data_IF_605562989480
#
_entry.id   IF_605562989480
#
_cell.length_a   1.000
_cell.length_b   1.000
_cell.length_c   1.000
_cell.angle_alpha   90.00
_cell.angle_beta   90.00
_cell.angle_gamma   90.00
#
_symmetry.space_group_name_H-M   'P 1'
#
loop_
_entity.id
_entity.type
_entity.pdbx_description
1 polymer ?
#
# COMPACT_ATOMS: atom_id res chain seq x y z
N UNK A 1 7.71 31.50 8.22
CA UNK A 1 7.54 31.00 7.09
C UNK A 1 6.84 30.15 7.06
N UNK A 2 5.58 29.99 5.91
CA UNK A 2 4.51 29.19 6.36
C UNK A 2 5.05 28.01 5.67
N UNK A 3 4.33 26.88 5.86
CA UNK A 3 4.66 25.55 5.27
C UNK A 3 3.97 25.47 4.03
N UNK A 4 4.76 25.45 2.87
CA UNK A 4 3.40 24.99 1.78
C UNK A 4 2.73 23.44 2.39
N UNK A 5 1.45 23.66 1.57
CA UNK A 5 0.71 22.56 1.61
C UNK A 5 -0.12 21.92 3.17
N UNK A 6 0.01 22.57 4.02
CA UNK A 6 -0.05 22.40 5.61
C UNK A 6 -1.10 21.22 5.54
N UNK A 7 -2.14 21.38 5.01
CA UNK A 7 -3.83 20.60 5.30
C UNK A 7 -2.90 19.05 5.00
N UNK A 8 -2.55 18.97 3.91
CA UNK A 8 -1.48 17.81 3.14
C UNK A 8 -0.71 17.20 4.30
N UNK A 9 0.24 17.86 4.54
CA UNK A 9 1.57 17.88 5.73
C UNK A 9 0.51 17.01 6.96
N UNK A 10 -0.38 17.80 7.29
CA UNK A 10 -1.05 17.34 8.41
C UNK A 10 -1.49 16.03 8.68
N UNK A 11 -2.51 15.96 7.50
CA UNK A 11 -2.75 14.53 6.84
C UNK A 11 -1.87 13.39 6.77
N UNK A 12 -0.69 13.30 6.31
CA UNK A 12 0.53 12.61 5.87
C UNK A 12 0.72 12.06 7.18
N UNK A 13 1.28 12.85 8.67
CA UNK A 13 1.18 13.14 9.92
C UNK A 13 0.52 12.10 10.74
N UNK A 14 -0.79 12.49 10.24
CA UNK A 14 -2.29 11.89 11.60
C UNK A 14 -2.14 10.63 11.07
N UNK A 15 -1.86 9.97 9.62
CA UNK A 15 -1.69 8.74 9.11
C UNK A 15 -0.62 8.54 9.49
N UNK A 16 0.75 8.68 9.62
CA UNK A 16 1.47 8.09 9.93
C UNK A 16 1.40 7.47 11.51
N UNK A 17 1.13 8.65 12.70
CA UNK A 17 0.34 8.22 13.66
C UNK A 17 -0.30 7.03 13.92
N UNK A 18 -1.33 6.71 13.16
CA UNK A 18 -2.24 5.65 13.13
C UNK A 18 -1.64 4.54 12.47
N UNK A 19 -1.00 4.60 11.86
CA UNK A 19 -0.24 3.31 11.25
C UNK A 19 1.10 2.45 12.87
N UNK A 20 1.55 3.96 13.02
CA UNK A 20 2.34 3.57 14.78
C UNK A 20 1.33 2.65 15.54
N UNK A 21 0.41 3.65 15.81
CA UNK A 21 -0.43 3.35 16.95
C UNK A 21 -1.19 1.56 16.18
N UNK A 22 -1.71 1.13 15.37
CA UNK A 22 -1.86 0.04 14.67
C UNK A 22 -0.88 -0.97 14.41
N UNK A 23 0.25 -1.01 14.91
CA UNK A 23 1.23 -1.54 14.82
C UNK A 23 1.31 -2.63 13.36
N UNK A 24 1.73 -1.36 12.02
CA UNK A 24 1.45 -1.97 11.05
C UNK A 24 2.72 -1.37 10.59
N UNK A 25 3.87 -0.69 11.15
CA UNK A 25 5.38 -0.30 11.09
C UNK A 25 5.98 -0.60 12.24
N UNK A 26 6.87 -0.53 12.22
CA UNK A 26 8.04 -0.98 12.92
C UNK A 26 9.18 0.32 13.44
N UNK A 27 9.69 1.05 14.46
CA UNK A 27 10.71 1.43 14.25
C UNK A 27 10.53 2.39 12.98
N UNK A 28 11.45 2.61 12.34
CA UNK A 28 11.62 3.74 11.46
C UNK A 28 11.05 3.42 9.59
N UNK A 29 10.54 1.94 9.93
CA UNK A 29 10.23 1.28 8.71
C UNK A 29 8.85 2.54 7.96
N UNK A 30 8.50 1.71 6.90
CA UNK A 30 7.13 1.61 6.31
C UNK A 30 7.69 3.59 5.78
N UNK A 31 6.49 4.11 4.73
CA UNK A 31 6.65 5.35 4.20
C UNK A 31 5.13 5.62 3.25
N UNK A 32 5.55 6.98 3.28
CA UNK A 32 4.16 7.60 2.60
C UNK A 32 4.47 8.20 1.67
N UNK A 33 4.40 8.82 0.11
CA UNK A 33 3.94 9.85 -0.47
C UNK A 33 2.58 10.41 -0.92
N UNK A 34 2.48 11.60 -1.37
CA UNK A 34 1.10 12.18 -1.67
C UNK A 34 1.30 13.22 -3.01
N UNK A 35 0.38 12.88 -4.34
CA UNK A 35 1.04 13.47 -5.26
C UNK A 35 0.14 14.90 -5.06
N UNK A 36 0.88 15.97 -5.62
CA UNK A 36 0.45 17.46 -5.25
C UNK A 36 -0.01 17.65 -6.89
N UNK A 37 -0.58 18.60 -7.01
CA UNK A 37 -1.83 19.42 -7.76
C UNK A 37 -0.91 19.86 -9.16
N UNK A 38 0.12 20.13 -9.03
CA UNK A 38 2.03 21.01 -9.16
C UNK A 38 2.26 19.75 -9.73
N UNK A 39 1.79 18.29 -9.49
CA UNK A 39 2.73 17.18 -9.82
C UNK A 39 4.21 16.75 -9.40
N UNK A 40 4.23 18.11 -8.28
CA UNK A 40 5.35 17.07 -7.41
C UNK A 40 4.65 16.15 -6.42
N UNK A 41 5.96 16.12 -5.32
CA UNK A 41 5.30 14.57 -4.09
C UNK A 41 5.60 15.39 -2.43
N UNK A 42 4.75 15.18 -1.70
CA UNK A 42 4.98 15.23 -0.44
C UNK A 42 5.76 13.89 0.07
N UNK A 43 6.72 13.59 0.58
CA UNK A 43 7.28 12.47 0.97
C UNK A 43 7.61 12.17 2.29
N UNK A 44 7.33 11.21 3.21
CA UNK A 44 8.30 11.08 4.73
C UNK A 44 10.00 10.69 4.23
N UNK A 45 9.99 11.78 5.43
CA UNK A 45 11.63 11.42 5.49
C UNK A 45 12.48 9.81 6.17
N UNK A 46 13.41 9.49 4.97
CA UNK A 46 14.19 8.61 6.25
C UNK A 46 14.69 8.44 7.18
N UNK A 47 14.85 7.09 7.81
CA UNK A 47 15.33 7.08 9.01
C UNK A 47 14.49 7.87 10.49
N UNK A 48 13.12 8.19 10.40
CA UNK A 48 12.41 8.73 11.26
C UNK A 48 10.63 8.07 11.89
N UNK A 49 10.64 7.62 12.85
CA UNK A 49 9.93 6.73 13.26
C UNK A 49 8.17 7.57 12.71
N UNK A 50 6.97 6.68 12.33
CA UNK A 50 5.92 7.42 12.02
C UNK A 50 5.31 7.98 13.31
N UNK A 51 5.43 7.62 14.66
CA UNK A 51 5.37 7.94 15.55
C UNK A 51 5.89 9.33 16.22
N UNK A 52 7.02 9.93 15.68
CA UNK A 52 7.41 11.25 15.77
C UNK A 52 6.98 12.30 14.26
N UNK A 53 6.81 11.57 13.16
CA UNK A 53 6.40 12.39 12.30
C UNK A 53 5.95 13.78 12.49
N UNK A 54 6.50 15.05 11.74
CA UNK A 54 5.73 16.30 11.69
C UNK A 54 5.62 16.97 10.88
N UNK A 55 5.23 17.99 10.16
CA UNK A 55 4.67 19.00 8.94
C UNK A 55 5.83 19.29 8.17
N UNK A 56 6.75 19.92 9.13
CA UNK A 56 8.21 20.61 8.92
C UNK A 56 9.16 18.90 8.48
N UNK A 57 8.82 18.23 8.53
CA UNK A 57 10.22 17.13 8.36
C UNK A 57 9.74 16.43 7.11
N UNK A 58 8.55 16.41 6.68
CA UNK A 58 7.84 16.19 5.07
C UNK A 58 9.12 16.91 4.36
N UNK A 59 9.41 15.83 3.24
CA UNK A 59 10.00 16.36 2.22
C UNK A 59 9.17 16.24 0.91
N UNK A 60 9.58 17.88 0.10
CA UNK A 60 9.02 17.55 -1.22
C UNK A 60 9.48 17.44 -2.43
N UNK A 61 9.74 16.17 -3.59
CA UNK A 61 10.15 16.25 -4.53
C UNK A 61 9.72 16.45 -5.99
N UNK A 62 10.64 16.40 -6.77
CA UNK A 62 9.69 16.37 -8.15
C UNK A 62 9.89 14.82 -8.25
N UNK A 63 9.32 14.91 -10.07
CA UNK A 63 9.39 13.12 -10.58
C UNK A 63 10.31 12.00 -10.74
N UNK A 64 11.50 13.11 -10.73
CA UNK A 64 12.81 12.43 -10.12
C UNK A 64 13.63 12.09 -9.22
N UNK A 65 12.69 12.75 -8.50
CA UNK A 65 13.19 12.23 -6.60
C UNK A 65 14.15 13.43 -6.24
N UNK A 66 14.36 14.57 -7.09
CA UNK A 66 14.86 15.60 -6.00
C UNK A 66 14.43 16.29 -5.25
N UNK A 67 14.91 16.71 -4.19
CA UNK A 67 14.60 17.66 -3.32
C UNK A 67 14.29 18.90 -3.63
N UNK A 68 12.85 19.38 -3.59
CA UNK A 68 12.63 20.82 -3.54
C UNK A 68 12.18 21.61 -2.62
N UNK A 69 11.81 20.71 -1.53
CA UNK A 69 11.44 21.70 -0.65
C UNK A 69 12.09 20.61 0.82
N UNK A 70 12.98 20.77 1.98
CA UNK A 70 12.91 19.89 2.83
C UNK A 70 13.55 21.00 4.38
N UNK A 71 13.54 20.67 5.66
CA UNK A 71 14.16 21.29 6.51
C UNK A 71 15.74 20.67 6.49
N UNK A 72 16.76 21.17 6.88
CA UNK A 72 18.40 20.38 7.10
C UNK A 72 18.44 19.12 7.47
N UNK A 73 19.00 18.23 6.70
CA UNK A 73 19.08 16.92 7.68
C UNK A 73 17.77 16.20 7.21
N UNK A 74 16.74 16.46 6.55
CA UNK A 74 15.40 15.81 6.12
C UNK A 74 15.88 15.08 4.87
N UNK A 75 15.73 13.98 4.23
CA UNK A 75 16.10 13.30 2.87
C UNK A 75 14.67 12.31 2.59
N UNK A 76 14.32 12.54 1.74
CA UNK A 76 13.15 11.24 1.24
C UNK A 76 13.74 9.92 1.29
N UNK A 77 12.69 8.76 1.45
CA UNK A 77 13.26 7.36 1.60
C UNK A 77 13.99 6.80 0.51
N UNK A 78 14.76 6.19 0.30
CA UNK A 78 15.58 5.23 -0.92
C UNK A 78 14.49 4.54 -1.78
N UNK A 79 13.36 4.30 -1.02
CA UNK A 79 12.15 3.62 -1.30
C UNK A 79 11.14 4.55 -2.05
N UNK A 80 11.09 5.79 -2.07
CA UNK A 80 10.25 6.56 -2.93
C UNK A 80 10.56 6.03 -4.38
N UNK A 81 11.47 5.39 -5.15
CA UNK A 81 11.63 5.08 -6.44
C UNK A 81 10.41 3.84 -6.20
N UNK A 82 9.82 2.92 -5.94
CA UNK A 82 8.63 3.10 -6.19
C UNK A 82 7.25 3.21 -5.88
N UNK A 83 7.16 4.26 -5.02
CA UNK A 83 5.89 5.37 -5.47
C UNK A 83 6.32 5.43 -6.33
N UNK A 84 7.16 6.30 -7.24
CA UNK A 84 7.24 7.57 -8.24
C UNK A 84 6.95 6.21 -9.62
N UNK A 85 7.38 4.83 -9.62
CA UNK A 85 6.60 3.73 -10.38
C UNK A 85 4.94 3.94 -10.56
N UNK A 86 4.31 4.00 -9.37
CA UNK A 86 2.87 3.76 -8.73
C UNK A 86 2.30 5.13 -9.58
N UNK A 87 2.92 6.33 -9.52
CA UNK A 87 2.66 7.59 -9.99
C UNK A 87 2.77 7.44 -11.84
N UNK A 88 3.65 7.06 -11.71
CA UNK A 88 4.14 6.66 -13.64
C UNK A 88 3.47 5.78 -14.29
N UNK A 89 2.54 4.81 -13.61
CA UNK A 89 1.91 4.21 -14.35
C UNK A 89 0.77 4.09 -14.19
N UNK A 90 0.20 4.96 -13.10
CA UNK A 90 -1.18 4.73 -12.85
C UNK A 90 -1.47 6.28 -12.72
N UNK A 91 -2.12 6.88 -13.18
CA UNK A 91 -2.71 8.40 -13.66
C UNK A 91 -3.25 8.51 -12.21
N UNK A 92 -4.58 7.28 -11.91
CA UNK A 92 -5.76 7.25 -11.21
C UNK A 92 -4.94 7.61 -9.42
N UNK A 93 -3.62 7.29 -9.59
CA UNK A 93 -3.19 7.11 -7.86
C UNK A 93 -2.83 8.65 -7.87
N UNK A 94 -2.81 8.73 -6.88
CA UNK A 94 -2.63 10.43 -5.96
C UNK A 94 -1.78 10.11 -4.27
N UNK A 95 -1.81 8.91 -3.95
CA UNK A 95 -1.04 8.57 -2.64
C UNK A 95 -0.98 7.14 -2.61
N UNK A 96 0.34 7.05 -2.04
CA UNK A 96 1.22 5.87 -2.01
C UNK A 96 0.87 5.40 -0.36
N UNK A 97 0.88 4.00 -0.14
CA UNK A 97 1.49 4.13 1.24
C UNK A 97 2.45 2.76 1.08
N UNK A 98 3.94 2.74 1.79
CA UNK A 98 4.27 1.54 1.99
C UNK A 98 4.27 1.11 3.52
N UNK A 99 4.32 -0.40 3.98
CA UNK A 99 4.46 -0.31 5.61
C UNK A 99 4.85 -2.03 5.25
N UNK A 100 5.23 -2.25 6.92
CA UNK A 100 5.22 -4.29 7.04
C UNK A 100 4.46 -4.46 7.94
N UNK A 101 3.18 -4.21 7.89
CA UNK A 101 2.18 -5.05 9.05
C UNK A 101 2.12 -6.44 9.03
N UNK A 102 2.21 -7.01 9.99
CA UNK A 102 2.60 -8.04 10.64
C UNK A 102 2.48 -9.22 10.17
N UNK A 103 0.97 -9.67 9.93
CA UNK A 103 0.42 -10.79 9.42
C UNK A 103 0.74 -10.45 7.50
N UNK A 104 0.68 -9.56 7.10
CA UNK A 104 0.83 -8.78 5.39
C UNK A 104 1.95 -9.59 4.99
N UNK A 105 2.94 -8.68 6.19
CA UNK A 105 4.30 -9.49 5.47
C UNK A 105 4.80 -10.99 5.48
N UNK A 106 3.55 -11.81 6.80
CA UNK A 106 4.21 -13.05 7.16
C UNK A 106 4.11 -13.64 5.74
N UNK A 107 2.92 -13.51 4.98
CA UNK A 107 2.49 -13.92 3.83
C UNK A 107 3.39 -13.75 3.19
N UNK A 108 3.59 -12.58 2.91
CA UNK A 108 4.99 -11.40 1.86
C UNK A 108 6.19 -12.74 1.55
N UNK A 109 6.58 -13.07 3.23
CA UNK A 109 7.57 -13.73 3.61
C UNK A 109 7.46 -15.35 3.09
N UNK A 110 6.55 -15.71 3.03
CA UNK A 110 5.71 -17.55 2.70
C UNK A 110 5.83 -17.41 1.20
N UNK A 111 5.70 -16.79 0.77
CA UNK A 111 5.56 -15.94 -1.34
C UNK A 111 4.25 -16.68 -1.20
N UNK A 112 3.35 -16.20 -0.27
CA UNK A 112 1.86 -17.15 0.36
C UNK A 112 1.01 -15.40 -0.47
N UNK A 113 0.07 -15.51 -1.42
CA UNK A 113 -0.82 -14.05 -1.93
C UNK A 113 -1.94 -14.35 -1.05
N UNK A 114 -2.65 -13.30 -1.10
CA UNK A 114 -3.85 -13.25 -0.41
C UNK A 114 -4.94 -13.14 -1.01
N UNK A 115 -6.00 -14.82 -1.93
CA UNK A 115 -6.60 -14.71 -2.85
C UNK A 115 -7.80 -15.92 -2.38
N UNK A 116 -7.91 -15.96 -1.08
CA UNK A 116 -8.99 -16.62 -1.34
C UNK A 116 -10.25 -15.26 -1.12
N UNK A 117 -11.45 -15.60 -1.25
CA UNK A 117 -12.53 -14.77 -1.96
C UNK A 117 -13.66 -15.52 -0.86
N UNK A 118 -13.48 -16.03 0.32
CA UNK A 118 -14.32 -16.03 1.74
C UNK A 118 -14.97 -15.15 2.50
N UNK A 119 -14.65 -13.95 2.24
CA UNK A 119 -14.92 -12.74 3.17
C UNK A 119 -15.30 -12.04 2.18
N UNK A 120 -16.48 -10.97 2.23
CA UNK A 120 -16.58 -10.43 1.40
C UNK A 120 -16.45 -8.86 1.38
N UNK A 121 -15.94 -8.70 2.59
CA UNK A 121 -15.05 -7.48 2.82
C UNK A 121 -14.28 -7.43 2.12
N UNK A 122 -13.03 -8.61 2.14
CA UNK A 122 -11.69 -8.67 1.39
C UNK A 122 -11.78 -8.60 -0.07
N UNK A 123 -12.81 -9.28 -0.66
CA UNK A 123 -13.46 -9.82 -2.34
C UNK A 123 -13.46 -7.95 -2.54
N UNK A 124 -14.78 -6.82 -1.81
CA UNK A 124 -15.21 -5.56 -2.06
C UNK A 124 -13.84 -4.83 -2.30
N UNK A 125 -12.88 -4.52 -0.82
CA UNK A 125 -12.05 -4.02 -0.90
C UNK A 125 -10.70 -4.06 -1.63
N UNK A 126 -10.57 -4.91 -1.68
CA UNK A 126 -9.24 -5.36 -2.22
C UNK A 126 -9.12 -6.29 -3.41
N UNK A 127 -9.70 -7.75 -3.26
CA UNK A 127 -9.77 -8.64 -3.62
C UNK A 127 -8.52 -9.74 -4.00
N UNK A 128 -7.64 -9.84 -5.20
CA UNK A 128 -6.69 -10.56 -4.94
C UNK A 128 -5.29 -9.93 -4.31
N UNK A 129 -4.71 -9.98 -3.84
CA UNK A 129 -3.00 -9.05 -3.65
C UNK A 129 -2.26 -10.47 -3.90
N UNK A 130 -1.17 -10.14 -4.84
CA UNK A 130 -0.06 -10.95 -5.34
C UNK A 130 1.05 -10.62 -4.44
N UNK A 131 1.69 -11.71 -4.53
CA UNK A 131 3.10 -11.22 -4.16
C UNK A 131 4.48 -10.72 -5.43
N UNK A 132 4.85 -9.92 -5.43
CA UNK A 132 6.00 -9.31 -6.48
C UNK A 132 6.95 -10.16 -6.18
N UNK A 133 7.76 -10.83 -7.41
CA UNK A 133 9.27 -11.21 -6.72
C UNK A 133 10.21 -10.40 -6.02
N UNK A 134 11.01 -11.35 -5.31
CA UNK A 134 12.29 -10.36 -4.27
C UNK A 134 12.79 -9.70 -5.35
N UNK A 135 13.10 -8.53 -4.91
CA UNK A 135 14.12 -7.24 -5.11
C UNK A 135 15.16 -6.27 -4.14
N UNK A 136 15.77 -6.35 -4.17
CA UNK A 136 16.75 -5.49 -3.25
C UNK A 136 16.33 -4.01 -3.05
N UNK A 137 16.21 -3.75 -1.89
CA UNK A 137 15.91 -2.36 -1.36
C UNK A 137 16.62 -1.43 -2.07
N UNK A 138 15.88 -0.24 -2.40
CA UNK A 138 17.00 0.90 -2.49
C UNK A 138 17.76 0.88 -4.34
N UNK A 139 16.95 -0.37 -4.88
CA UNK A 139 17.37 -0.49 -6.55
C UNK A 139 16.22 -0.10 -7.27
N UNK A 140 16.56 -0.36 -8.73
CA UNK A 140 15.41 -0.06 -9.84
C UNK A 140 14.39 -1.78 -9.69
N UNK A 141 15.21 -2.88 -8.90
CA UNK A 141 14.76 -4.03 -8.80
C UNK A 141 13.01 -3.83 -8.43
N UNK A 142 13.10 -3.04 -7.59
CA UNK A 142 11.51 -2.98 -6.89
C UNK A 142 10.81 -2.48 -7.62
N UNK A 143 10.78 -1.12 -7.91
CA UNK A 143 10.10 -0.78 -8.85
C UNK A 143 9.66 -2.05 -9.96
N UNK A 144 10.74 -2.42 -10.56
CA UNK A 144 10.40 -3.07 -11.83
C UNK A 144 9.60 -4.27 -11.03
N UNK A 145 9.86 -4.96 -10.22
CA UNK A 145 9.01 -6.30 -9.69
C UNK A 145 7.73 -6.09 -9.11
N UNK A 146 7.16 -4.63 -8.98
CA UNK A 146 6.04 -4.42 -8.84
C UNK A 146 4.67 -3.88 -10.15
N UNK A 147 5.49 -3.23 -10.87
CA UNK A 147 5.43 -2.82 -12.25
C UNK A 147 4.13 -3.72 -12.92
N UNK A 148 4.22 -5.48 -12.79
CA UNK A 148 3.39 -5.97 -13.66
C UNK A 148 1.82 -6.22 -13.12
N UNK A 149 1.86 -5.78 -11.43
CA UNK A 149 0.95 -5.82 -10.84
C UNK A 149 0.24 -4.41 -10.73
N UNK A 150 0.45 -3.48 -11.31
CA UNK A 150 -0.08 -2.25 -11.24
C UNK A 150 -1.22 -1.63 -11.44
N UNK A 151 -1.12 -2.69 -13.27
CA UNK A 151 -2.39 -2.38 -13.70
C UNK A 151 -3.40 -2.58 -13.27
N UNK A 152 -3.39 -3.74 -12.51
CA UNK A 152 -4.90 -4.80 -12.03
C UNK A 152 -4.77 -4.52 -10.16
N UNK A 153 -4.27 -4.01 -9.49
CA UNK A 153 -4.01 -4.16 -8.37
C UNK A 153 -3.75 -2.61 -7.57
N UNK A 154 -4.54 -2.34 -6.75
CA UNK A 154 -4.16 -1.43 -5.54
C UNK A 154 -3.39 -2.06 -4.49
N UNK A 155 -3.01 -3.07 -4.15
CA UNK A 155 -1.80 -3.61 -2.94
C UNK A 155 -1.03 -4.65 -3.78
N UNK A 156 -0.45 -4.76 -3.25
CA UNK A 156 1.15 -5.81 -3.65
C UNK A 156 2.03 -6.04 -2.59
N UNK A 157 1.59 -7.47 -2.20
CA UNK A 157 3.10 -7.81 -1.02
C UNK A 157 4.52 -8.17 -1.69
N UNK A 158 5.13 -7.60 -0.77
CA UNK A 158 6.62 -7.65 -1.64
C UNK A 158 7.30 -8.88 -0.94
N UNK A 159 7.59 -9.89 -1.53
CA UNK A 159 8.36 -10.99 -1.10
C UNK A 159 9.61 -10.57 -0.09
N UNK A 160 9.19 -11.55 0.83
CA UNK A 160 10.67 -11.06 2.19
C UNK A 160 10.57 -9.59 2.79
N UNK A 161 9.93 -8.70 2.28
CA UNK A 161 9.57 -7.85 2.49
C UNK A 161 8.47 -6.66 3.56
N UNK A 162 7.26 -6.94 2.45
CA UNK A 162 6.66 -6.24 3.17
C UNK A 162 5.15 -5.75 2.20
N UNK A 163 4.41 -4.50 2.18
CA UNK A 163 3.75 -4.54 1.55
C UNK A 163 3.30 -3.03 1.07
N UNK A 164 2.83 -2.76 -0.29
CA UNK A 164 2.67 -1.34 -0.86
C UNK A 164 0.98 -1.04 -1.08
N UNK A 165 0.21 -0.01 -1.14
CA UNK A 165 -1.19 0.34 -1.58
C UNK A 165 -1.23 1.78 -1.92
N UNK A 166 -1.77 1.27 -2.88
CA UNK A 166 -2.60 2.96 -3.65
C UNK A 166 -3.63 3.31 -3.49
N UNK A 167 -3.90 4.66 -3.84
CA UNK A 167 -4.93 5.26 -3.58
C UNK A 167 -5.45 6.37 -4.68
N UNK A 168 -6.50 6.97 -4.94
CA UNK A 168 -6.45 8.46 -5.55
C UNK A 168 -6.12 9.26 -4.92
N UNK A 169 -6.29 9.06 -3.51
CA UNK A 169 -5.83 9.97 -2.20
C UNK A 169 -5.42 9.13 -0.94
N UNK A 170 -5.01 9.64 0.09
CA UNK A 170 -4.28 9.42 1.20
C UNK A 170 -4.92 8.26 2.22
N UNK A 171 -6.23 8.77 2.15
CA UNK A 171 -6.70 8.21 2.95
C UNK A 171 -7.38 6.82 2.59
N UNK A 172 -7.54 6.83 1.31
CA UNK A 172 -7.77 5.35 0.15
C UNK A 172 -6.55 4.70 0.05
N UNK A 173 -5.45 4.69 -0.04
CA UNK A 173 -4.43 4.29 0.19
C UNK A 173 -4.12 4.03 1.25
N UNK A 174 -3.83 4.23 2.79
CA UNK A 174 -4.32 4.21 3.68
C UNK A 174 -4.88 3.04 4.54
N UNK A 175 -6.52 2.91 4.33
CA UNK A 175 -7.72 2.07 4.26
C UNK A 175 -7.30 0.83 3.80
N UNK A 176 -6.65 0.86 2.62
CA UNK A 176 -6.56 0.01 1.57
C UNK A 176 -5.03 -1.28 2.17
N UNK A 177 -4.36 -0.15 3.27
CA UNK A 177 -3.15 -1.28 3.67
C UNK A 177 -4.14 -1.65 4.62
N UNK A 178 -4.55 -1.21 5.73
CA UNK A 178 -5.33 -1.62 6.72
C UNK A 178 -6.46 -2.87 6.22
N UNK A 179 -6.63 -3.13 4.97
CA UNK A 179 -7.65 -3.84 4.61
C UNK A 179 -6.86 -5.14 4.25
N UNK A 180 -6.18 -4.80 3.71
CA UNK A 180 -4.59 -5.95 3.60
C UNK A 180 -4.41 -6.77 4.79
N UNK A 181 -4.02 -5.88 5.97
CA UNK A 181 -3.66 -6.76 7.08
C UNK A 181 -4.76 -6.93 7.64
N UNK A 182 -6.62 -7.04 7.63
CA UNK A 182 -7.56 -7.31 8.08
C UNK A 182 -7.30 -8.81 7.26
N UNK A 183 -7.57 -9.45 5.88
CA UNK A 183 -6.90 -9.51 4.94
C UNK A 183 -5.94 -10.70 5.62
N UNK A 184 -5.28 -10.30 5.49
CA UNK A 184 -4.44 -11.60 6.47
C UNK A 184 -4.64 -12.26 7.37
N UNK A 185 -5.21 -11.50 8.56
CA UNK A 185 -5.29 -11.99 9.89
C UNK A 185 -6.52 -12.84 9.22
N UNK A 186 -7.64 -12.18 8.71
CA UNK A 186 -8.53 -13.54 8.52
C UNK A 186 -7.95 -14.69 8.13
N UNK A 187 -7.43 -14.69 6.82
CA UNK A 187 -6.50 -15.68 5.93
C UNK A 187 -5.99 -16.27 6.51
N UNK A 188 -5.01 -15.43 7.89
CA UNK A 188 -4.49 -16.99 8.81
C UNK A 188 -5.51 -17.53 9.81
N UNK A 189 -6.47 -16.81 10.42
CA UNK A 189 -7.43 -17.59 11.46
C UNK A 189 -8.20 -19.00 10.23
N UNK A 190 -8.24 -18.67 9.23
CA UNK A 190 -9.72 -19.60 8.29
C UNK A 190 -8.44 -20.75 8.31
N UNK A 191 -7.35 -20.75 8.16
CA UNK A 191 -6.45 -21.81 7.60
C UNK A 191 -6.59 -22.20 8.98
N UNK A 192 -5.76 -21.53 10.26
CA UNK A 192 -6.37 -22.51 11.84
C UNK A 192 -7.39 -23.10 11.82
N UNK A 193 -8.61 -22.34 11.37
CA UNK A 193 -10.26 -23.24 11.11
C UNK A 193 -10.36 -24.63 10.28
N UNK A 194 -9.59 -24.87 9.67
CA UNK A 194 -9.46 -25.86 9.14
C UNK A 194 -9.80 -25.43 7.02
N UNK A 195 -9.71 -23.75 6.90
CA UNK A 195 -9.94 -23.67 5.42
C UNK A 195 -11.12 -22.82 5.45
N UNK A 196 -11.65 -22.03 4.73
CA UNK A 196 -13.20 -22.36 3.93
C UNK A 196 -12.89 -22.21 2.16
N UNK A 197 -14.01 -22.72 1.96
CA UNK A 197 -14.34 -22.77 0.18
C UNK A 197 -14.50 -20.80 -0.11
N UNK A 198 -14.12 -20.71 -1.60
CA UNK A 198 -14.06 -19.54 -2.08
C UNK A 198 -16.28 -19.28 -2.19
N UNK A 199 -16.59 -18.29 -2.12
CA UNK A 199 -18.02 -17.58 -2.64
C UNK A 199 -18.30 -18.39 -3.95
N UNK A 200 -19.54 -18.62 -4.46
CA UNK A 200 -19.28 -19.31 -6.04
C UNK A 200 -18.88 -17.54 -6.65
N UNK A 201 -18.41 -17.96 -7.76
CA UNK A 201 -18.41 -16.92 -8.90
C UNK A 201 -19.34 -16.03 -8.87
N UNK A 202 -20.30 -16.42 -8.93
CA UNK A 202 -21.83 -15.31 -9.24
C UNK A 202 -21.28 -14.56 -8.14
N UNK A 203 -21.50 -14.94 -7.39
CA UNK A 203 -21.67 -14.24 -6.04
C UNK A 203 -20.70 -12.92 -6.17
N UNK A 204 -19.69 -13.20 -5.99
CA UNK A 204 -17.80 -12.88 -6.35
C UNK A 204 -18.34 -11.40 -7.41
N UNK A 205 -18.73 -12.13 -8.49
CA UNK A 205 -18.82 -11.16 -9.48
C UNK A 205 -20.15 -9.67 -8.95
N UNK A 206 -20.86 -10.28 -8.65
CA UNK A 206 -22.25 -9.14 -7.82
C UNK A 206 -21.69 -8.36 -6.64
N UNK A 207 -20.65 -9.00 -5.73
CA UNK A 207 -19.95 -8.40 -4.83
C UNK A 207 -19.04 -7.13 -5.45
N UNK A 208 -18.56 -7.96 -6.20
CA UNK A 208 -17.50 -6.07 -7.39
C UNK A 208 -18.67 -5.39 -8.03
N UNK A 209 -19.56 -5.70 -8.54
CA UNK A 209 -20.52 -5.02 -9.07
C UNK A 209 -21.26 -3.89 -7.99
N UNK A 210 -20.91 -4.03 -6.73
CA UNK A 210 -21.47 -3.30 -5.42
C UNK A 210 -20.46 -2.06 -5.62
N UNK A 211 -19.29 -2.00 -5.92
CA UNK A 211 -18.18 -0.90 -5.76
C UNK A 211 -18.55 -0.12 -6.09
N UNK A 212 -19.04 -0.25 -7.31
CA UNK A 212 -19.34 1.49 -7.83
C UNK A 212 -20.87 1.93 -7.14
N UNK A 213 -21.72 1.33 -6.80
CA UNK A 213 -22.55 1.75 -5.57
C UNK A 213 -21.77 2.29 -4.56
N UNK A 214 -21.44 1.76 -4.19
CA UNK A 214 -20.34 2.43 -3.00
C UNK A 214 -19.39 3.30 -2.99
N UNK A 215 -19.18 3.87 -4.05
CA UNK A 215 -18.05 4.82 -4.64
C UNK A 215 -16.21 4.45 -4.04
N UNK A 216 -16.56 2.54 -4.13
CA UNK A 216 -14.98 2.26 -4.03
C UNK A 216 -14.35 2.79 -5.68
N UNK A 217 -12.81 3.44 -5.00
CA UNK A 217 -12.32 4.12 -6.06
C UNK A 217 -11.41 2.64 -6.39
N UNK A 218 -10.33 2.83 -7.36
CA UNK A 218 -9.22 2.40 -7.93
C UNK A 218 -9.54 0.71 -8.69
N UNK A 219 -8.70 -0.23 -8.60
CA UNK A 219 -8.54 -1.05 -9.74
C UNK A 219 -9.07 -2.14 -8.84
N UNK A 220 -9.24 -3.27 -9.63
CA UNK A 220 -9.92 -4.42 -8.79
C UNK A 220 -9.71 -5.62 -9.92
N UNK A 221 -8.67 -6.72 -9.54
CA UNK A 221 -8.27 -8.07 -10.55
C UNK A 221 -9.21 -8.57 -10.64
N UNK A 222 -10.90 -8.57 -10.33
CA UNK A 222 -11.52 -9.93 -10.38
C UNK A 222 -11.14 -10.81 -9.81
N UNK A 223 -12.13 -12.23 -10.28
CA UNK A 223 -11.49 -13.47 -10.01
C UNK A 223 -10.45 -14.05 -10.34
N UNK A 224 -9.17 -14.02 -9.42
CA UNK A 224 -7.70 -14.18 -9.65
C UNK A 224 -7.24 -15.38 -8.48
N UNK A 225 -6.59 -16.13 -8.66
CA UNK A 225 -5.58 -17.03 -7.80
C UNK A 225 -4.34 -16.96 -8.36
N UNK A 226 -3.02 -16.67 -7.38
CA UNK A 226 -1.68 -16.70 -7.76
C UNK A 226 -1.40 -17.70 -6.60
N UNK A 227 -1.83 -18.57 -6.07
CA UNK A 227 -1.53 -19.59 -4.44
C UNK A 227 -1.67 -21.11 -5.29
N UNK A 228 -0.69 -21.90 -6.03
CA UNK A 228 -1.24 -23.35 -6.13
C UNK A 228 -2.14 -23.51 -5.00
N UNK A 229 -3.16 -24.58 -5.42
CA UNK A 229 -3.71 -25.48 -4.58
C UNK A 229 -3.15 -26.46 -3.42
N UNK A 230 -3.61 -25.99 -2.54
CA UNK A 230 -2.86 -27.12 -1.30
C UNK A 230 -2.49 -28.20 -1.45
N UNK A 231 -1.56 -29.29 -1.88
CA UNK A 231 -1.47 -30.89 -1.69
C UNK A 231 -2.24 -31.25 -0.99
#
# INVERSE_FOLDING_TARGET
>A
MELSYLSIREQICDVCHKMWQRGIVAANDGNISVKLEDGTFLCTPTGISKSMITPKMLVRTDRAGNVLEAQDGYRPSSEMKMHYRCYEKREDVGAVVHAHPPLATSFAAAGKALDAYCVMENIVNTGAVPVAPYATPSTEEVPDSIEPFLENHDAILLAHHGALTVGPDLLAAYYKMESVEFYAKTSLCLKILGGAEDMPQEDIRTLIGLREGYKITGRHPGYVKYNKPEE
#
